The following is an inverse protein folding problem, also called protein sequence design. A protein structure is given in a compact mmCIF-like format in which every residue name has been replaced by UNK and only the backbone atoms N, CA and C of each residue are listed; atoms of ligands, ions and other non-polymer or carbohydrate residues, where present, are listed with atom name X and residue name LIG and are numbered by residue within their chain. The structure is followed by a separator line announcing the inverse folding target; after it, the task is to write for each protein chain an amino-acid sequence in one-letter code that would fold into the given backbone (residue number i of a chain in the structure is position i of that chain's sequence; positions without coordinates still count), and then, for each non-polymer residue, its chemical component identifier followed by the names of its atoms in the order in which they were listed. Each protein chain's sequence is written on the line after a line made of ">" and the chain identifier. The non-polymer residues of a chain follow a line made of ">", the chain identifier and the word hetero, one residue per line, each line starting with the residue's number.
data_IF_442140150645
#
_entry.id   IF_442140150645
#
_cell.length_a   1.000
_cell.length_b   1.000
_cell.length_c   1.000
_cell.angle_alpha   90.00
_cell.angle_beta   90.00
_cell.angle_gamma   90.00
#
_symmetry.space_group_name_H-M   'P 1'
#
loop_
_entity.id
_entity.type
_entity.pdbx_description
1 polymer ?
#
# COMPACT_ATOMS: atom_id res chain seq x y z
N UNK A 1 -8.81 22.20 3.25
CA UNK A 1 -9.13 22.03 4.17
C UNK A 1 -11.47 21.01 3.90
N UNK A 2 -11.43 21.08 2.65
CA UNK A 2 -13.02 20.59 2.67
C UNK A 2 -13.25 18.87 3.57
N UNK A 3 -11.73 18.25 3.40
CA UNK A 3 -12.35 16.91 3.32
C UNK A 3 -12.43 17.07 5.49
N UNK A 4 -11.11 17.91 6.12
CA UNK A 4 -11.53 18.04 7.50
C UNK A 4 -12.69 18.27 7.82
N UNK A 5 -13.97 19.19 7.12
CA UNK A 5 -15.04 19.97 7.29
C UNK A 5 -16.00 18.68 7.05
N UNK A 6 -15.64 17.44 6.02
CA UNK A 6 -16.91 16.70 6.00
C UNK A 6 -16.92 15.48 6.69
N UNK A 7 -15.21 15.58 7.80
CA UNK A 7 -15.10 14.15 8.91
C UNK A 7 -16.01 14.86 10.12
N UNK A 8 -15.80 16.13 10.58
CA UNK A 8 -16.69 16.73 11.50
C UNK A 8 -18.21 17.02 11.32
N UNK A 9 -18.37 17.03 10.32
CA UNK A 9 -20.20 17.10 10.09
C UNK A 9 -20.52 15.54 10.15
N UNK A 10 -19.90 14.02 10.10
CA UNK A 10 -20.53 13.19 9.74
C UNK A 10 -20.13 12.75 11.27
N UNK A 11 -19.20 13.38 12.53
CA UNK A 11 -19.26 13.46 13.71
C UNK A 11 -19.86 13.80 14.53
N UNK A 12 -20.48 15.19 14.51
CA UNK A 12 -21.77 15.41 15.17
C UNK A 12 -23.26 15.01 14.20
N UNK A 13 -23.17 14.36 13.24
CA UNK A 13 -24.34 13.59 13.43
C UNK A 13 -24.69 12.27 14.22
N UNK A 14 -23.38 11.72 14.07
CA UNK A 14 -23.36 10.32 15.12
C UNK A 14 -23.56 10.91 16.64
N UNK A 15 -23.02 11.95 16.99
CA UNK A 15 -23.41 12.32 18.46
C UNK A 15 -24.67 12.94 18.36
N UNK A 16 -25.26 13.63 17.42
CA UNK A 16 -26.48 14.17 17.54
C UNK A 16 -27.57 12.44 17.76
N UNK A 17 -27.21 11.16 16.93
CA UNK A 17 -28.42 10.35 16.77
C UNK A 17 -28.06 9.82 18.27
N UNK A 18 -26.79 9.57 18.46
CA UNK A 18 -26.71 8.78 19.66
C UNK A 18 -26.81 9.80 21.18
N UNK A 19 -27.10 10.94 21.32
CA UNK A 19 -27.78 11.85 22.14
C UNK A 19 -29.43 11.63 21.93
N UNK A 20 -30.16 11.75 20.62
CA UNK A 20 -31.59 11.24 20.17
C UNK A 20 -31.82 9.60 20.81
N UNK A 21 -30.93 8.84 20.86
CA UNK A 21 -31.36 7.38 21.05
C UNK A 21 -31.32 7.60 23.11
N UNK A 22 -30.09 7.87 23.47
CA UNK A 22 -30.46 8.45 24.86
C UNK A 22 -31.37 9.03 25.28
N UNK A 23 -31.87 10.15 25.00
CA UNK A 23 -33.10 11.02 24.95
C UNK A 23 -34.25 10.10 24.85
N UNK A 24 -34.34 9.05 24.09
CA UNK A 24 -35.56 7.85 24.33
C UNK A 24 -35.51 7.13 25.67
N UNK A 25 -34.47 6.72 26.08
CA UNK A 25 -33.97 5.68 26.78
C UNK A 25 -34.16 6.42 28.25
N UNK A 26 -34.63 7.49 27.94
CA UNK A 26 -34.66 8.61 29.60
C UNK A 26 -36.31 8.73 29.36
N UNK A 27 -37.27 8.39 28.46
CA UNK A 27 -38.78 8.54 28.89
C UNK A 27 -39.42 7.64 29.30
N UNK A 28 -40.00 8.27 30.47
CA UNK A 28 -40.70 7.34 31.13
C UNK A 28 -41.84 6.45 31.06
N UNK A 29 -41.17 4.92 31.73
CA UNK A 29 -42.16 4.12 31.01
C UNK A 29 -43.30 4.20 32.08
N UNK A 30 -44.58 3.79 30.92
CA UNK A 30 -45.91 3.28 31.43
C UNK A 30 -45.61 2.86 32.61
N UNK A 31 -46.39 3.01 33.68
CA UNK A 31 -47.10 2.16 34.97
C UNK A 31 -47.12 0.40 34.10
N UNK A 32 -47.08 -0.59 35.25
CA UNK A 32 -47.31 -1.23 34.54
C UNK A 32 -48.71 -2.14 35.74
N UNK A 33 -49.61 -2.48 34.86
CA UNK A 33 -51.10 -2.72 35.63
C UNK A 33 -51.35 -4.22 35.17
N UNK A 34 -51.93 -4.96 35.95
CA UNK A 34 -52.73 -6.42 35.88
C UNK A 34 -53.62 -5.97 35.03
N UNK A 35 -54.04 -7.69 34.03
CA UNK A 35 -55.17 -7.41 33.46
C UNK A 35 -56.52 -6.93 33.89
N UNK A 36 -56.53 -7.62 35.00
CA UNK A 36 -58.05 -7.61 35.89
C UNK A 36 -58.26 -6.08 36.26
N UNK A 37 -56.87 -5.47 36.28
CA UNK A 37 -57.45 -3.77 36.88
C UNK A 37 -57.94 -2.94 34.99
N UNK A 38 -57.18 -3.42 34.13
CA UNK A 38 -57.72 -3.09 32.85
C UNK A 38 -59.56 -3.62 32.40
N UNK A 39 -60.03 -4.61 33.33
CA UNK A 39 -61.21 -4.88 32.99
C UNK A 39 -61.91 -4.12 34.17
N UNK A 40 -61.59 -4.25 34.93
CA UNK A 40 -62.39 -3.09 36.04
C UNK A 40 -62.41 -1.77 35.44
N UNK A 41 -61.22 -0.80 34.56
CA UNK A 41 -62.01 0.34 34.37
C UNK A 41 -62.46 0.42 33.13
N UNK A 42 -62.17 -0.52 32.38
CA UNK A 42 -63.17 -0.51 31.03
C UNK A 42 -64.61 -1.07 31.22
N UNK A 43 -65.27 -2.11 32.57
CA UNK A 43 -66.42 -1.83 33.47
C UNK A 43 -67.10 -0.53 33.56
N UNK A 44 -66.34 0.58 34.63
CA UNK A 44 -66.09 1.67 34.55
C UNK A 44 -66.37 2.49 33.83
N UNK A 45 -66.09 1.99 32.09
CA UNK A 45 -66.41 3.33 31.27
C UNK A 45 -65.19 4.29 31.60
N UNK A 46 -63.73 4.10 31.89
CA UNK A 46 -62.88 5.00 32.56
C UNK A 46 -61.56 5.00 31.12
N UNK A 47 -61.57 4.63 30.04
CA UNK A 47 -61.21 4.09 29.14
C UNK A 47 -61.40 4.81 28.11
N UNK A 48 -60.29 5.47 27.70
CA UNK A 48 -60.99 6.62 26.64
C UNK A 48 -60.06 5.77 25.01
N UNK A 49 -58.60 5.44 25.30
CA UNK A 49 -58.46 4.36 23.52
C UNK A 49 -57.32 3.61 24.49
N UNK A 50 -57.02 2.82 23.26
CA UNK A 50 -55.95 1.21 23.50
C UNK A 50 -55.43 0.89 22.18
N UNK A 51 -54.10 1.34 23.04
CA UNK A 51 -53.04 1.22 21.74
C UNK A 51 -52.32 -0.44 21.97
N UNK A 52 -52.89 -1.21 20.80
CA UNK A 52 -52.27 -2.44 20.81
C UNK A 52 -51.16 -2.44 20.20
N UNK A 53 -49.94 -3.14 21.07
CA UNK A 53 -48.99 -3.43 20.46
C UNK A 53 -48.57 -4.95 20.34
N UNK A 54 -47.82 -5.59 19.83
CA UNK A 54 -46.69 -7.37 19.73
C UNK A 54 -47.41 -8.10 21.79
N UNK A 55 -46.98 -7.28 22.57
CA UNK A 55 -46.73 -7.89 23.76
C UNK A 55 -47.59 -7.12 24.89
N UNK A 56 -48.44 -5.47 24.81
CA UNK A 56 -48.45 -5.10 25.40
C UNK A 56 -49.71 -4.22 25.27
N UNK A 57 -51.01 -3.76 25.82
CA UNK A 57 -51.49 -2.73 25.27
C UNK A 57 -50.77 -1.28 26.04
N UNK A 58 -51.18 -0.30 25.93
CA UNK A 58 -50.77 1.08 26.26
C UNK A 58 -52.28 1.52 26.43
N UNK A 59 -52.99 1.42 27.47
CA UNK A 59 -53.97 1.76 27.94
C UNK A 59 -54.29 3.52 28.48
N UNK A 60 -55.47 4.44 27.95
CA UNK A 60 -54.99 5.74 28.34
C UNK A 60 -56.85 6.10 29.04
N UNK A 61 -56.52 6.47 29.71
CA UNK A 61 -57.81 6.97 30.66
C UNK A 61 -58.71 8.33 30.11
N UNK A 62 -59.60 8.23 30.73
CA UNK A 62 -60.75 9.29 30.63
C UNK A 62 -60.00 10.50 31.34
N UNK A 63 -59.11 10.50 32.10
CA UNK A 63 -58.28 11.40 33.18
C UNK A 63 -56.85 11.96 32.75
N UNK A 64 -56.62 11.15 31.80
CA UNK A 64 -55.23 11.16 31.05
C UNK A 64 -54.32 10.14 31.71
N UNK A 65 -54.51 9.47 32.27
CA UNK A 65 -53.45 8.68 33.09
C UNK A 65 -53.35 7.34 32.40
N UNK A 66 -51.96 7.16 31.90
CA UNK A 66 -52.04 5.96 31.18
C UNK A 66 -50.94 4.97 31.76
N UNK A 67 -51.07 3.55 31.22
CA UNK A 67 -50.74 2.29 31.95
C UNK A 67 -50.69 1.00 30.77
N UNK A 68 -49.87 0.10 31.25
CA UNK A 68 -49.18 -0.62 30.27
C UNK A 68 -49.74 -2.33 30.81
N UNK A 69 -50.48 -2.99 29.93
CA UNK A 69 -50.86 -4.35 30.61
C UNK A 69 -50.99 -5.50 29.39
N UNK A 70 -50.07 -6.39 29.98
CA UNK A 70 -50.12 -7.46 29.03
C UNK A 70 -51.27 -7.43 27.92
N UNK A 71 -50.95 -7.93 26.55
CA UNK A 71 -51.49 -8.41 25.42
C UNK A 71 -52.35 -10.02 25.51
N UNK A 72 -53.73 -10.60 25.90
CA UNK A 72 -54.02 -11.80 25.98
C UNK A 72 -54.21 -11.75 24.54
N UNK A 73 -53.86 -11.42 23.15
CA UNK A 73 -54.24 -11.39 21.74
C UNK A 73 -55.34 -12.11 21.43
N UNK A 74 -56.49 -11.67 21.94
CA UNK A 74 -57.55 -12.51 21.54
C UNK A 74 -58.53 -11.42 20.84
N UNK A 75 -58.90 -11.47 19.53
CA UNK A 75 -59.75 -11.19 18.50
C UNK A 75 -61.19 -10.28 19.22
N UNK A 76 -61.71 -11.08 20.44
CA UNK A 76 -63.03 -10.80 21.30
C UNK A 76 -62.76 -8.98 21.38
N UNK A 77 -61.64 -9.20 21.99
CA UNK A 77 -61.08 -7.98 23.02
C UNK A 77 -61.22 -6.42 21.99
N UNK A 78 -60.92 -6.71 20.52
CA UNK A 78 -60.74 -5.54 19.85
C UNK A 78 -62.11 -5.18 19.48
N UNK A 79 -63.12 -5.95 19.32
CA UNK A 79 -64.67 -6.26 18.90
C UNK A 79 -65.47 -5.42 20.34
N UNK A 80 -65.25 -5.79 21.55
CA UNK A 80 -65.62 -5.11 22.54
C UNK A 80 -65.44 -3.92 22.93
N UNK A 81 -64.09 -3.06 22.45
CA UNK A 81 -63.89 -1.83 22.78
C UNK A 81 -64.31 -0.82 21.52
N UNK A 82 -64.50 -1.32 20.55
CA UNK A 82 -65.28 -0.79 19.58
C UNK A 82 -66.67 -0.33 19.83
N UNK A 83 -67.14 -1.71 20.42
CA UNK A 83 -68.65 -1.19 21.06
C UNK A 83 -68.88 -0.17 21.74
N UNK A 84 -67.61 -0.25 22.65
CA UNK A 84 -67.94 0.82 24.09
C UNK A 84 -67.42 2.17 23.60
N UNK A 85 -67.02 2.35 22.26
CA UNK A 85 -67.27 3.89 21.45
C UNK A 85 -65.45 4.47 22.36
N UNK A 86 -64.13 2.80 22.14
CA UNK A 86 -63.08 3.01 22.70
C UNK A 86 -62.16 3.59 21.70
N UNK A 87 -61.40 4.32 20.92
CA UNK A 87 -60.61 4.43 20.53
C UNK A 87 -59.16 3.87 20.05
N UNK A 88 -59.19 2.63 19.36
CA UNK A 88 -58.02 1.88 18.70
C UNK A 88 -57.16 2.51 17.83
N UNK A 89 -56.00 2.31 18.38
CA UNK A 89 -54.75 2.57 16.89
C UNK A 89 -54.06 1.07 16.99
N UNK A 90 -53.46 0.91 16.17
CA UNK A 90 -52.71 -0.47 15.51
C UNK A 90 -51.71 0.76 15.46
N UNK A 91 -50.67 0.91 16.73
CA UNK A 91 -49.41 1.28 16.53
C UNK A 91 -47.77 0.47 15.97
N UNK A 92 -47.34 0.66 14.84
CA UNK A 92 -46.00 -0.19 14.99
C UNK A 92 -45.25 0.56 16.04
N UNK A 93 -45.02 0.15 16.82
CA UNK A 93 -43.86 0.09 18.08
C UNK A 93 -42.73 1.60 16.92
N UNK A 94 -42.83 2.52 17.79
CA UNK A 94 -41.80 3.37 16.45
C UNK A 94 -40.56 3.11 17.39
N UNK A 95 -40.27 2.61 18.36
CA UNK A 95 -38.61 1.24 18.46
C UNK A 95 -38.54 0.52 16.98
N UNK A 96 -39.42 -0.04 16.36
CA UNK A 96 -39.34 -0.78 15.14
C UNK A 96 -38.91 0.16 14.41
N UNK A 97 -39.67 0.99 13.91
CA UNK A 97 -39.03 2.23 12.70
C UNK A 97 -37.74 2.92 13.21
N UNK A 98 -37.93 3.11 14.70
CA UNK A 98 -36.21 3.38 14.64
C UNK A 98 -35.15 2.32 14.52
N UNK A 99 -35.20 0.93 15.41
CA UNK A 99 -34.41 0.41 14.42
C UNK A 99 -33.97 -0.18 13.54
N UNK A 100 -34.49 0.37 12.22
CA UNK A 100 -34.78 -0.13 10.98
C UNK A 100 -34.02 0.95 10.34
N UNK A 101 -34.08 2.45 11.06
CA UNK A 101 -33.53 3.01 10.43
C UNK A 101 -31.94 3.73 10.99
N UNK A 102 -31.44 2.56 12.14
CA UNK A 102 -30.15 2.44 12.56
C UNK A 102 -29.76 1.20 12.21
N UNK A 103 -29.97 0.33 11.82
CA UNK A 103 -29.44 -0.74 11.08
C UNK A 103 -28.97 0.01 9.50
N UNK A 104 -30.15 0.69 8.87
CA UNK A 104 -29.83 0.97 7.97
C UNK A 104 -28.40 2.02 7.73
N UNK A 105 -28.60 3.13 8.85
CA UNK A 105 -27.47 3.74 9.15
C UNK A 105 -26.04 2.86 9.39
N UNK A 106 -26.16 2.10 10.14
CA UNK A 106 -25.38 0.98 10.30
C UNK A 106 -24.52 0.57 9.02
N UNK A 107 -25.39 0.09 8.10
CA UNK A 107 -24.96 -0.70 7.00
C UNK A 107 -24.05 0.42 6.23
N UNK A 108 -25.07 1.83 5.72
CA UNK A 108 -24.07 2.88 5.00
C UNK A 108 -23.09 3.20 5.79
N UNK A 109 -23.03 2.96 7.17
CA UNK A 109 -21.68 3.90 7.91
C UNK A 109 -20.30 2.64 7.57
N UNK A 110 -20.84 1.66 7.82
CA UNK A 110 -19.98 0.29 7.90
C UNK A 110 -19.18 -0.01 5.82
N UNK A 111 -20.44 -0.37 5.06
CA UNK A 111 -19.94 0.08 3.91
C UNK A 111 -19.12 1.20 3.37
N UNK A 112 -19.62 2.12 3.75
CA UNK A 112 -18.90 3.76 3.77
C UNK A 112 -17.27 3.09 4.42
N UNK A 113 -17.03 3.19 5.27
CA UNK A 113 -15.90 2.76 5.59
C UNK A 113 -14.69 1.49 5.17
N UNK A 114 -15.93 0.37 4.68
CA UNK A 114 -15.55 -0.39 3.45
C UNK A 114 -14.90 0.10 2.55
N UNK A 115 -15.59 0.83 1.83
CA UNK A 115 -15.24 1.72 0.54
C UNK A 115 -13.93 2.51 0.56
N UNK A 116 -13.83 3.14 2.03
CA UNK A 116 -12.64 4.32 1.76
C UNK A 116 -11.49 3.45 2.03
N UNK A 117 -11.86 2.51 2.73
CA UNK A 117 -9.84 1.32 3.01
C UNK A 117 -10.01 1.07 2.03
N UNK A 118 -11.32 0.66 1.09
CA UNK A 118 -10.82 -0.08 -0.17
C UNK A 118 -10.19 0.85 -1.54
N UNK A 119 -10.42 2.01 -1.27
CA UNK A 119 -9.85 3.21 -2.06
C UNK A 119 -8.58 3.47 -1.71
N UNK A 120 -8.17 3.72 -0.56
CA UNK A 120 -7.13 3.31 0.05
C UNK A 120 -5.58 2.84 -0.10
N UNK A 121 -6.62 1.43 -0.06
CA UNK A 121 -5.98 0.30 -0.64
C UNK A 121 -5.33 0.17 -2.47
N UNK A 122 -5.95 0.58 -3.31
CA UNK A 122 -5.91 0.98 -4.42
C UNK A 122 -5.90 2.47 -4.54
N UNK A 123 -5.03 3.22 -4.32
CA UNK A 123 -4.71 4.37 -4.10
C UNK A 123 -3.53 4.44 -4.85
N UNK A 124 -3.84 5.92 -6.21
CA UNK A 124 -3.21 6.20 -7.24
C UNK A 124 -1.42 6.43 -7.10
N UNK A 125 -1.24 6.37 -5.55
CA UNK A 125 -0.30 6.84 -4.71
C UNK A 125 1.06 5.76 -4.56
N UNK A 126 1.12 4.74 -4.66
CA UNK A 126 1.48 3.90 -4.54
C UNK A 126 3.18 3.90 -5.36
N UNK A 127 3.36 4.29 -6.31
CA UNK A 127 4.45 4.99 -7.00
C UNK A 127 4.92 6.24 -6.95
N UNK A 128 6.08 6.64 -6.49
CA UNK A 128 6.37 7.88 -6.22
C UNK A 128 7.28 8.51 -7.97
N UNK A 129 6.92 9.46 -8.27
CA UNK A 129 8.14 9.85 -9.18
C UNK A 129 8.86 11.30 -8.36
N UNK A 130 10.31 10.56 -8.68
CA UNK A 130 11.27 11.40 -8.90
C UNK A 130 12.05 12.01 -9.37
N UNK A 131 12.14 13.33 -9.30
CA UNK A 131 12.43 13.98 -10.20
C UNK A 131 14.40 14.79 -10.09
N UNK A 132 14.54 14.32 -9.00
CA UNK A 132 15.82 14.93 -8.62
C UNK A 132 16.45 13.77 -7.88
N UNK A 133 17.13 12.63 -8.70
CA UNK A 133 17.52 11.67 -7.49
C UNK A 133 18.55 11.85 -6.39
N UNK A 134 19.18 12.90 -6.24
CA UNK A 134 20.22 13.32 -5.77
C UNK A 134 21.29 12.63 -5.79
N UNK A 135 21.36 11.93 -7.14
CA UNK A 135 22.99 10.99 -7.44
C UNK A 135 22.84 10.57 -8.84
N UNK A 136 24.67 11.06 -9.11
CA UNK A 136 24.66 10.73 -10.25
C UNK A 136 25.98 9.93 -10.88
N UNK A 137 26.54 9.91 -11.88
CA UNK A 137 27.60 8.49 -12.01
C UNK A 137 29.09 9.20 -11.31
N UNK A 138 28.92 10.35 -11.26
CA UNK A 138 30.06 10.32 -10.35
C UNK A 138 30.20 9.81 -8.78
N UNK A 139 29.29 9.17 -8.53
CA UNK A 139 28.85 8.83 -6.65
C UNK A 139 28.94 6.79 -7.03
N UNK A 140 28.99 6.63 -8.51
CA UNK A 140 29.41 4.86 -8.58
C UNK A 140 30.62 5.05 -9.73
N UNK A 141 31.09 3.97 -8.51
CA UNK A 141 32.15 3.85 -8.68
C UNK A 141 32.09 2.18 -9.81
N UNK A 142 33.38 2.60 -11.08
CA UNK A 142 33.55 1.47 -12.19
C UNK A 142 32.34 1.51 -12.86
N UNK A 143 31.96 0.55 -13.79
CA UNK A 143 31.25 0.34 -14.72
C UNK A 143 30.95 1.02 -15.81
N UNK A 144 32.11 1.32 -16.25
CA UNK A 144 32.46 2.06 -17.12
C UNK A 144 31.89 1.94 -18.21
N UNK A 145 31.81 0.66 -18.58
CA UNK A 145 30.97 0.60 -19.96
C UNK A 145 29.88 0.45 -19.80
N UNK A 146 29.18 -0.19 -19.14
CA UNK A 146 27.56 -0.29 -18.72
C UNK A 146 27.29 1.42 -18.61
N UNK A 147 28.21 2.07 -18.32
CA UNK A 147 27.93 3.80 -17.95
C UNK A 147 27.08 4.19 -19.18
N UNK A 148 28.59 4.47 -20.21
CA UNK A 148 28.66 4.70 -21.42
C UNK A 148 27.57 4.04 -22.33
N UNK A 149 26.94 2.93 -22.38
CA UNK A 149 26.10 2.17 -23.58
C UNK A 149 24.95 2.98 -22.11
N UNK A 150 24.29 3.52 -21.34
CA UNK A 150 23.63 3.41 -20.85
C UNK A 150 23.01 5.47 -21.03
N UNK A 151 24.61 5.76 -21.65
CA UNK A 151 24.06 7.68 -21.74
C UNK A 151 23.26 7.26 -23.01
N UNK A 152 23.89 6.21 -23.94
CA UNK A 152 23.40 6.40 -25.00
C UNK A 152 22.06 5.94 -25.51
N UNK A 153 21.34 5.11 -24.32
CA UNK A 153 19.90 4.82 -24.34
C UNK A 153 19.32 6.23 -23.92
N UNK A 154 20.08 7.21 -22.87
CA UNK A 154 19.53 8.22 -21.81
C UNK A 154 19.01 9.13 -23.79
N UNK A 155 20.20 9.18 -24.73
CA UNK A 155 20.33 10.03 -25.23
C UNK A 155 19.19 10.06 -26.81
N UNK A 156 18.75 8.64 -26.72
CA UNK A 156 17.38 8.18 -27.49
C UNK A 156 16.18 8.08 -26.66
N UNK A 157 16.46 8.10 -25.36
CA UNK A 157 15.15 8.55 -24.57
C UNK A 157 14.70 10.15 -24.72
N UNK A 158 15.81 11.04 -25.02
CA UNK A 158 15.34 12.55 -24.72
C UNK A 158 15.40 12.51 -26.20
N UNK A 159 15.81 12.09 -27.59
CA UNK A 159 15.44 12.51 -28.95
C UNK A 159 14.57 10.84 -29.53
N UNK A 160 13.46 10.63 -28.98
CA UNK A 160 12.83 9.43 -29.91
C UNK A 160 12.50 9.62 -31.43
N UNK A 161 12.11 10.55 -31.55
CA UNK A 161 11.70 11.08 -32.74
C UNK A 161 12.77 11.02 -33.59
N UNK A 162 13.57 11.23 -33.63
CA UNK A 162 14.87 11.45 -34.78
C UNK A 162 15.95 9.93 -34.95
N UNK A 163 15.76 9.06 -33.40
CA UNK A 163 16.40 8.30 -34.04
C UNK A 163 15.19 6.97 -34.41
N UNK A 164 13.95 6.95 -34.24
CA UNK A 164 12.99 6.64 -35.09
C UNK A 164 13.10 7.22 -36.51
N UNK A 165 13.17 7.91 -37.08
CA UNK A 165 13.55 8.23 -38.37
C UNK A 165 14.90 7.57 -39.11
N UNK A 166 15.59 7.47 -38.06
CA UNK A 166 16.71 6.34 -38.70
C UNK A 166 16.71 4.63 -38.64
N UNK A 167 15.36 4.34 -38.07
CA UNK A 167 15.10 3.02 -37.89
C UNK A 167 15.69 3.05 -36.51
N UNK A 168 16.11 3.66 -35.77
CA UNK A 168 16.75 2.88 -34.82
C UNK A 168 15.99 2.29 -33.58
N UNK A 169 15.31 1.75 -33.29
CA UNK A 169 14.49 1.44 -31.87
C UNK A 169 15.28 1.64 -30.52
N UNK A 170 14.18 2.33 -29.34
CA UNK A 170 14.77 2.37 -28.49
C UNK A 170 14.70 0.72 -27.70
N UNK A 171 15.48 0.13 -27.07
CA UNK A 171 15.29 -0.87 -25.78
C UNK A 171 14.22 -0.62 -24.80
N UNK A 172 13.32 -1.76 -25.18
CA UNK A 172 12.08 -1.75 -23.90
C UNK A 172 12.48 -1.95 -22.66
N UNK A 173 13.54 -2.61 -22.45
CA UNK A 173 14.21 -3.15 -21.27
C UNK A 173 15.27 -3.44 -20.91
N UNK A 174 16.10 -2.89 -19.93
CA UNK A 174 17.12 -3.19 -19.97
C UNK A 174 17.27 -4.14 -18.28
N UNK A 175 17.95 -5.53 -18.15
CA UNK A 175 18.32 -6.04 -17.39
C UNK A 175 19.42 -6.20 -16.26
N UNK A 176 19.67 -5.37 -15.16
CA UNK A 176 21.18 -5.44 -14.48
C UNK A 176 21.15 -6.99 -13.68
N UNK A 177 21.81 -7.72 -14.09
CA UNK A 177 22.37 -9.03 -13.21
C UNK A 177 23.36 -8.85 -12.68
N UNK A 178 23.59 -9.54 -10.96
CA UNK A 178 24.34 -9.71 -9.99
C UNK A 178 24.36 -9.68 -9.19
N UNK A 179 25.26 -9.67 -7.47
CA UNK A 179 25.06 -10.31 -6.13
C UNK A 179 24.78 -8.86 -6.04
N UNK A 180 23.71 -9.23 -4.54
CA UNK A 180 23.50 -8.07 -3.36
C UNK A 180 24.61 -7.10 -3.00
N UNK A 181 24.39 -5.85 -3.07
CA UNK A 181 25.53 -5.15 -2.64
C UNK A 181 26.45 -4.39 -3.69
N UNK A 182 26.31 -4.91 -4.76
CA UNK A 182 27.13 -4.26 -6.02
C UNK A 182 26.50 -2.91 -6.53
N UNK A 183 25.47 -2.27 -5.83
CA UNK A 183 25.16 -0.91 -6.35
C UNK A 183 24.16 -1.00 -7.63
N UNK A 184 23.68 -1.96 -7.96
CA UNK A 184 22.68 -1.89 -8.78
C UNK A 184 21.61 -1.08 -8.70
N UNK A 185 21.00 -0.90 -7.50
CA UNK A 185 20.09 -0.07 -7.29
C UNK A 185 20.69 1.52 -7.22
N UNK A 186 21.92 1.88 -6.90
CA UNK A 186 22.65 2.96 -6.83
C UNK A 186 22.82 3.73 -8.45
N UNK A 187 23.69 2.78 -9.21
CA UNK A 187 23.60 2.69 -10.32
C UNK A 187 22.01 3.17 -11.06
N UNK A 188 21.09 2.83 -11.05
CA UNK A 188 19.75 3.21 -11.32
C UNK A 188 19.49 4.71 -11.63
N UNK A 189 19.79 4.83 -9.79
CA UNK A 189 19.30 6.27 -9.06
C UNK A 189 20.52 7.27 -10.10
N UNK A 190 21.49 6.82 -10.50
CA UNK A 190 22.72 7.88 -11.28
C UNK A 190 22.36 8.29 -12.34
N UNK A 191 21.96 6.46 -12.78
CA UNK A 191 21.72 7.12 -14.39
C UNK A 191 20.23 8.16 -14.44
N UNK A 192 19.14 7.85 -13.48
CA UNK A 192 18.23 8.78 -14.03
C UNK A 192 19.03 10.42 -13.54
N UNK A 193 19.84 10.45 -12.63
CA UNK A 193 20.40 11.93 -12.03
C UNK A 193 21.19 12.62 -13.29
N UNK A 194 22.05 11.60 -14.40
CA UNK A 194 22.84 11.90 -15.40
C UNK A 194 22.38 12.28 -16.12
N UNK A 195 21.29 11.76 -16.94
CA UNK A 195 20.50 12.36 -17.82
C UNK A 195 19.07 13.53 -17.27
N UNK A 196 18.43 13.43 -16.15
CA UNK A 196 17.81 14.61 -15.15
C UNK A 196 16.47 13.86 -15.84
N UNK A 197 16.54 12.53 -16.20
CA UNK A 197 15.29 12.18 -16.23
C UNK A 197 14.21 11.53 -15.23
N UNK A 198 12.92 11.67 -15.54
CA UNK A 198 11.94 11.21 -14.23
C UNK A 198 12.56 10.01 -13.73
N UNK A 199 12.51 9.38 -12.37
CA UNK A 199 12.27 8.19 -12.00
C UNK A 199 11.47 7.74 -11.10
N UNK A 200 11.28 6.60 -11.57
CA UNK A 200 9.67 5.88 -10.39
C UNK A 200 10.72 4.80 -10.14
N UNK A 201 10.63 4.89 -8.72
CA UNK A 201 11.59 3.26 -8.18
C UNK A 201 9.90 2.41 -7.93
N UNK A 202 10.23 1.46 -8.22
CA UNK A 202 9.34 0.10 -7.24
C UNK A 202 10.50 -1.13 -6.97
N UNK A 203 9.61 -1.92 -6.39
CA UNK A 203 10.22 -3.36 -5.67
C UNK A 203 9.10 -4.04 -6.47
N UNK A 204 9.99 -5.48 -5.92
CA UNK A 204 8.65 -7.15 -6.53
C UNK A 204 7.60 -6.95 -5.36
N UNK A 205 8.09 -6.45 -4.32
CA UNK A 205 6.97 -6.54 -2.83
C UNK A 205 5.72 -5.62 -3.29
N UNK A 206 6.26 -4.85 -4.15
CA UNK A 206 4.74 -3.47 -4.07
C UNK A 206 3.95 -4.16 -4.66
N UNK A 207 4.11 -5.15 -5.81
CA UNK A 207 3.19 -5.63 -6.55
C UNK A 207 2.30 -6.96 -5.97
N UNK A 208 3.03 -7.43 -4.83
CA UNK A 208 2.25 -8.20 -3.86
C UNK A 208 1.09 -7.85 -3.07
N UNK A 209 0.19 -8.86 -3.31
CA UNK A 209 -1.02 -8.38 -2.58
C UNK A 209 -1.96 -9.78 -1.32
N UNK A 210 -2.45 -9.21 -0.27
CA UNK A 210 -3.43 -10.40 -0.32
C UNK A 210 -4.75 -10.44 -1.56
N UNK A 211 -5.24 -9.74 -1.97
CA UNK A 211 -6.29 -9.68 -2.48
C UNK A 211 -5.89 -9.47 -4.20
N UNK A 212 -6.63 -10.79 -4.63
CA UNK A 212 -6.28 -11.13 -6.13
C UNK A 212 -6.22 -9.85 -6.95
N UNK A 213 -5.94 -10.11 -8.57
CA UNK A 213 -6.01 -9.01 -9.33
C UNK A 213 -5.45 -7.53 -8.59
N UNK A 214 -4.74 -7.27 -7.17
CA UNK A 214 -4.20 -6.04 -7.18
C UNK A 214 -3.02 -5.90 -7.49
N UNK A 215 -2.04 -7.36 -7.87
CA UNK A 215 -1.05 -6.89 -8.14
C UNK A 215 -0.71 -6.07 -9.85
N UNK A 216 -1.61 -6.91 -10.67
CA UNK A 216 -1.34 -7.18 -12.25
C UNK A 216 -2.45 -5.76 -12.22
N UNK A 217 -3.41 -4.67 -11.71
CA UNK A 217 -3.94 -3.62 -11.53
C UNK A 217 -2.88 -2.34 -11.16
N UNK A 218 -1.86 -2.78 -10.17
CA UNK A 218 -0.46 -1.71 -9.62
C UNK A 218 0.68 -1.86 -10.91
N UNK A 219 0.88 -3.06 -11.49
CA UNK A 219 1.60 -2.72 -12.94
C UNK A 219 0.84 -2.04 -13.90
N UNK A 220 -0.12 -1.80 -14.19
CA UNK A 220 -1.23 -1.16 -15.40
C UNK A 220 -0.84 0.35 -14.53
N UNK A 221 -0.95 0.67 -13.18
CA UNK A 221 -1.11 2.20 -12.65
C UNK A 221 0.28 2.63 -12.87
N UNK A 222 1.57 1.93 -12.49
CA UNK A 222 2.62 2.28 -12.40
C UNK A 222 3.62 2.67 -13.66
N UNK A 223 2.91 2.00 -14.91
CA UNK A 223 3.07 2.14 -16.54
C UNK A 223 2.38 3.31 -17.10
N UNK A 224 0.65 3.59 -16.30
CA UNK A 224 -0.05 4.81 -16.78
C UNK A 224 0.58 6.01 -16.02
N UNK A 225 1.65 6.15 -15.07
CA UNK A 225 2.26 6.72 -14.59
C UNK A 225 3.21 7.10 -15.37
N UNK A 226 4.01 6.16 -15.35
CA UNK A 226 5.16 6.57 -16.37
C UNK A 226 5.18 7.19 -17.73
N UNK A 227 3.89 6.80 -18.18
CA UNK A 227 3.83 7.81 -19.57
C UNK A 227 3.61 8.77 -19.78
N UNK A 228 2.51 9.35 -18.12
CA UNK A 228 2.49 11.00 -18.03
C UNK A 228 3.59 11.70 -17.53
N UNK A 229 4.94 10.84 -17.43
CA UNK A 229 5.88 11.59 -16.90
C UNK A 229 7.12 11.39 -17.92
N UNK A 230 6.79 10.82 -18.67
CA UNK A 230 7.76 10.63 -19.81
C UNK A 230 8.29 11.86 -20.44
N UNK A 231 9.95 12.07 -20.39
CA UNK A 231 10.67 10.64 -20.64
C UNK A 231 10.63 10.18 -19.19
N UNK A 232 10.85 8.90 -18.95
CA UNK A 232 11.03 8.41 -17.44
C UNK A 232 11.84 6.77 -17.85
N UNK A 233 12.23 6.59 -16.53
CA UNK A 233 12.94 5.37 -15.99
C UNK A 233 11.77 5.24 -14.93
N UNK A 234 11.78 3.60 -15.17
CA UNK A 234 10.93 2.74 -14.49
C UNK A 234 12.24 1.30 -13.57
N UNK A 235 12.17 1.84 -12.56
CA UNK A 235 13.52 0.95 -11.81
C UNK A 235 12.67 0.07 -11.31
N UNK A 236 12.58 -1.44 -11.36
CA UNK A 236 12.42 -2.50 -10.32
C UNK A 236 13.06 -3.30 -9.65
N UNK A 237 13.13 -3.13 -8.33
CA UNK A 237 14.32 -3.81 -7.75
C UNK A 237 13.95 -5.49 -7.37
N UNK A 238 14.51 -6.35 -6.92
CA UNK A 238 14.55 -7.55 -6.96
C UNK A 238 13.80 -8.19 -7.49
N UNK A 239 14.09 -7.83 -9.03
CA UNK A 239 13.25 -8.51 -10.28
C UNK A 239 12.59 -9.81 -10.19
N UNK A 240 13.55 -10.79 -9.25
CA UNK A 240 12.98 -12.00 -9.30
C UNK A 240 11.51 -11.99 -8.55
N UNK A 241 11.54 -11.44 -7.55
CA UNK A 241 10.10 -11.77 -6.44
C UNK A 241 9.47 -11.95 -7.21
N UNK A 242 9.07 -10.97 -8.55
CA UNK A 242 7.78 -11.50 -9.53
C UNK A 242 7.78 -12.06 -10.46
N UNK A 243 9.36 -11.76 -11.08
CA UNK A 243 9.55 -12.51 -12.18
C UNK A 243 9.92 -14.41 -12.56
N UNK A 244 9.90 -14.81 -11.58
CA UNK A 244 10.26 -16.36 -11.00
C UNK A 244 9.96 -16.93 -12.31
N UNK A 245 10.13 -17.97 -12.63
CA UNK A 245 9.69 -19.26 -13.10
C UNK A 245 8.25 -19.93 -12.65
N UNK A 246 7.35 -19.98 -13.47
CA UNK A 246 6.11 -20.86 -13.15
C UNK A 246 6.47 -22.24 -12.74
N UNK A 247 6.49 -22.49 -10.91
CA UNK A 247 6.33 -23.78 -11.39
C UNK A 247 4.68 -24.50 -10.75
N UNK A 248 4.30 -25.14 -11.41
CA UNK A 248 2.91 -25.78 -11.61
C UNK A 248 2.40 -26.67 -10.30
N UNK A 249 2.81 -25.49 -9.09
CA UNK A 249 2.23 -26.22 -7.53
C UNK A 249 0.70 -25.81 -7.38
N UNK A 250 0.24 -25.31 -8.34
CA UNK A 250 -1.20 -25.47 -8.08
C UNK A 250 -1.32 -24.30 -6.68
N UNK A 251 -0.71 -23.29 -5.74
CA UNK A 251 -0.88 -22.64 -5.21
C UNK A 251 -1.87 -21.35 -5.62
N UNK A 252 -2.74 -20.86 -4.68
CA UNK A 252 -3.37 -19.34 -5.46
C UNK A 252 -2.16 -17.81 -5.46
N UNK A 253 -1.04 -18.02 -4.72
CA UNK A 253 -0.37 -17.18 -4.71
C UNK A 253 0.59 -16.86 -5.85
N UNK A 254 0.99 -18.40 -6.55
CA UNK A 254 1.82 -18.72 -7.79
C UNK A 254 0.64 -18.16 -9.19
N UNK A 255 -0.46 -18.33 -9.16
CA UNK A 255 -1.34 -18.49 -9.80
C UNK A 255 -1.47 -16.43 -9.87
N UNK A 256 -1.35 -15.78 -8.80
CA UNK A 256 -1.08 -14.15 -8.83
C UNK A 256 -0.18 -13.68 -9.16
N UNK A 257 1.45 -14.11 -9.08
CA UNK A 257 2.54 -13.78 -9.66
C UNK A 257 2.98 -14.13 -11.05
N UNK A 258 1.98 -15.12 -11.57
CA UNK A 258 1.95 -15.59 -12.96
C UNK A 258 1.22 -14.26 -13.73
N UNK A 259 0.19 -14.06 -13.23
CA UNK A 259 -0.51 -12.76 -13.72
C UNK A 259 0.11 -11.66 -13.84
N UNK A 260 0.55 -11.09 -12.40
CA UNK A 260 1.52 -10.16 -12.22
C UNK A 260 2.54 -9.87 -13.51
N UNK A 261 3.47 -11.22 -13.75
CA UNK A 261 4.46 -11.15 -15.31
C UNK A 261 3.46 -11.10 -16.60
N UNK A 262 2.16 -11.64 -16.71
CA UNK A 262 1.73 -11.84 -17.94
C UNK A 262 0.95 -10.35 -18.00
N UNK A 263 0.94 -9.37 -17.04
CA UNK A 263 0.64 -7.96 -17.38
C UNK A 263 1.39 -7.07 -17.94
N UNK A 264 3.06 -7.11 -17.01
CA UNK A 264 4.12 -6.73 -17.00
C UNK A 264 4.42 -7.07 -18.88
N UNK A 265 4.64 -8.18 -18.93
CA UNK A 265 4.28 -8.80 -20.69
C UNK A 265 3.72 -7.61 -21.65
N UNK A 266 2.79 -7.50 -21.07
CA UNK A 266 1.74 -6.74 -21.95
C UNK A 266 1.71 -5.47 -22.01
N UNK A 267 2.00 -4.85 -20.76
CA UNK A 267 2.91 -3.72 -20.90
C UNK A 267 4.09 -3.33 -21.88
N UNK A 268 5.17 -3.89 -21.34
CA UNK A 268 6.46 -4.22 -22.46
C UNK A 268 5.59 -4.59 -23.67
N UNK A 269 5.12 -5.13 -24.36
CA UNK A 269 5.18 -5.47 -25.21
C UNK A 269 3.51 -4.45 -26.31
N UNK A 270 2.72 -3.81 -25.56
CA UNK A 270 2.25 -2.42 -25.90
C UNK A 270 2.46 -1.54 -25.99
N UNK A 271 3.79 -1.27 -25.34
CA UNK A 271 4.79 -0.02 -25.89
C UNK A 271 5.00 0.35 -27.34
N UNK A 272 4.68 1.49 -27.51
CA UNK A 272 5.49 2.38 -29.05
C UNK A 272 6.76 2.33 -28.80
N UNK A 273 7.74 2.40 -29.33
CA UNK A 273 9.37 2.35 -29.23
C UNK A 273 9.39 3.65 -29.10
N UNK A 274 8.81 4.68 -29.28
CA UNK A 274 8.80 6.48 -29.24
C UNK A 274 8.65 6.97 -28.12
N UNK A 275 7.89 6.17 -26.80
CA UNK A 275 7.22 6.92 -25.66
C UNK A 275 8.34 7.20 -24.79
N UNK A 276 9.60 7.36 -24.76
CA UNK A 276 10.81 7.86 -23.87
C UNK A 276 10.78 7.03 -22.57
N UNK A 277 10.32 5.93 -22.45
CA UNK A 277 10.18 5.27 -21.81
C UNK A 277 10.96 4.01 -21.38
N UNK A 278 11.94 3.51 -20.14
CA UNK A 278 13.11 2.73 -19.92
C UNK A 278 12.66 1.97 -18.92
N UNK A 279 12.35 0.39 -18.71
CA UNK A 279 12.20 -0.71 -17.91
C UNK A 279 13.97 -1.15 -18.02
N UNK A 280 14.03 -0.64 -16.52
CA UNK A 280 15.35 -1.08 -15.67
C UNK A 280 14.94 -1.92 -14.75
N UNK A 281 15.42 -3.33 -14.53
CA UNK A 281 15.11 -3.88 -13.41
C UNK A 281 16.48 -4.69 -12.90
N UNK A 282 16.55 -4.94 -12.18
CA UNK A 282 17.79 -5.70 -10.95
C UNK A 282 17.08 -6.78 -10.50
N UNK A 283 18.13 -7.97 -10.57
CA UNK A 283 18.16 -9.15 -10.27
C UNK A 283 19.22 -9.87 -9.50
N UNK A 284 19.52 -10.90 -8.83
CA UNK A 284 20.60 -11.02 -8.99
C UNK A 284 21.04 -12.41 -9.57
N UNK A 285 19.65 -13.26 -10.36
CA UNK A 285 20.11 -14.28 -11.41
C UNK A 285 19.06 -14.14 -12.45
N UNK A 286 19.29 -14.27 -13.35
CA UNK A 286 18.40 -14.20 -14.68
C UNK A 286 17.95 -15.78 -14.73
N UNK A 287 18.87 -16.38 -14.51
CA UNK A 287 18.44 -18.14 -14.41
C UNK A 287 16.63 -17.70 -14.08
N UNK A 288 17.06 -17.42 -12.49
CA UNK A 288 15.50 -17.43 -11.79
C UNK A 288 14.49 -16.87 -12.24
N UNK A 289 14.56 -16.14 -13.80
CA UNK A 289 13.33 -15.47 -14.49
C UNK A 289 12.75 -16.39 -15.13
N UNK A 290 11.58 -16.35 -15.88
CA UNK A 290 10.45 -16.44 -17.14
C UNK A 290 10.98 -16.23 -18.05
N UNK A 291 11.51 -17.05 -19.26
CA UNK A 291 12.15 -16.82 -20.45
C UNK A 291 11.20 -15.51 -21.19
N UNK A 292 10.11 -15.96 -20.85
CA UNK A 292 9.19 -14.93 -21.60
C UNK A 292 9.75 -13.63 -21.39
N UNK A 293 10.52 -13.37 -20.63
CA UNK A 293 10.61 -11.98 -19.93
C UNK A 293 11.83 -11.10 -20.62
N UNK A 294 12.80 -12.39 -20.40
CA UNK A 294 14.23 -11.99 -21.49
C UNK A 294 14.18 -12.28 -22.71
N UNK A 295 13.05 -12.61 -23.68
CA UNK A 295 13.19 -12.89 -24.95
C UNK A 295 13.17 -10.87 -25.52
N UNK A 296 13.68 -11.02 -26.44
CA UNK A 296 13.84 -9.96 -27.44
C UNK A 296 12.65 -9.28 -27.95
N UNK A 297 12.69 -8.29 -27.86
CA UNK A 297 10.99 -7.62 -27.82
C UNK A 297 10.68 -6.81 -26.09
N UNK A 298 11.43 -7.09 -25.47
CA UNK A 298 11.14 -6.82 -23.74
C UNK A 298 12.19 -6.80 -22.67
N UNK A 299 13.00 -7.15 -22.29
CA UNK A 299 14.74 -7.27 -21.71
C UNK A 299 15.59 -7.87 -22.40
N UNK A 300 15.99 -7.00 -23.90
CA UNK A 300 16.39 -7.34 -24.52
C UNK A 300 17.96 -7.11 -24.13
N UNK A 301 18.19 -6.08 -23.45
CA UNK A 301 20.09 -5.55 -22.89
C UNK A 301 20.06 -6.27 -21.51
N UNK A 302 21.30 -6.88 -21.22
CA UNK A 302 21.47 -7.57 -20.60
C UNK A 302 22.52 -6.99 -19.83
N UNK A 303 23.16 -6.75 -18.66
CA UNK A 303 24.35 -6.37 -17.92
C UNK A 303 24.44 -7.03 -16.89
N UNK A 304 25.90 -7.52 -16.94
CA UNK A 304 26.19 -8.19 -15.90
C UNK A 304 27.02 -6.89 -14.53
N UNK A 305 26.88 -6.79 -13.26
CA UNK A 305 26.92 -5.63 -12.46
C UNK A 305 28.32 -6.74 -11.81
N UNK A 306 29.54 -6.85 -11.80
CA UNK A 306 30.49 -7.45 -11.37
C UNK A 306 31.10 -7.43 -9.82
N UNK A 307 31.69 -8.66 -8.84
CA UNK A 307 32.50 -7.69 -7.79
C UNK A 307 33.16 -6.92 -8.01
N UNK A 308 33.52 -5.85 -7.22
CA UNK A 308 34.70 -4.74 -8.11
C UNK A 308 36.01 -5.19 -7.99
N UNK A 309 36.67 -4.83 -9.01
CA UNK A 309 37.90 -5.70 -9.08
C UNK A 309 39.12 -4.35 -8.08
N UNK A 310 40.13 -5.19 -7.86
CA UNK A 310 41.06 -4.29 -7.45
C UNK A 310 41.13 -2.86 -7.21
N UNK A 311 41.22 -2.29 -8.47
CA UNK A 311 41.08 -0.55 -8.72
C UNK A 311 39.71 -0.34 -7.95
N UNK A 312 38.81 -1.13 -8.71
CA UNK A 312 37.58 -0.51 -8.19
C UNK A 312 37.27 -0.45 -6.39
N UNK A 313 37.81 -1.63 -5.69
CA UNK A 313 37.78 -1.79 -4.06
C UNK A 313 38.83 -0.94 -3.78
N UNK A 314 39.96 -0.56 -4.47
CA UNK A 314 41.04 0.72 -3.87
C UNK A 314 39.89 2.35 -3.77
N UNK A 315 39.29 2.83 -5.16
CA UNK A 315 38.27 3.75 -5.23
C UNK A 315 37.25 3.60 -3.87
N UNK A 316 36.54 2.55 -3.67
CA UNK A 316 35.66 2.56 -3.52
C UNK A 316 35.88 2.79 -1.52
N UNK A 317 37.54 1.73 -1.29
CA UNK A 317 38.23 1.94 0.14
C UNK A 317 38.03 4.00 0.39
N UNK A 318 38.74 4.32 -0.94
CA UNK A 318 38.88 6.27 -0.67
C UNK A 318 37.67 6.34 -0.62
N UNK A 319 36.59 6.10 -1.20
CA UNK A 319 35.40 6.78 -0.87
C UNK A 319 35.17 6.75 0.27
N UNK A 320 34.71 5.65 0.98
CA UNK A 320 34.41 5.12 2.13
C UNK A 320 35.35 5.88 3.29
N UNK A 321 36.79 6.16 3.04
CA UNK A 321 37.53 6.85 3.90
C UNK A 321 36.80 8.40 4.00
N UNK A 322 36.61 8.98 2.65
CA UNK A 322 36.57 10.23 3.00
C UNK A 322 36.21 11.57 4.19
N UNK A 323 35.10 10.34 4.66
CA UNK A 323 34.01 10.99 6.16
C UNK A 323 34.34 10.38 7.18
N UNK A 324 36.03 9.84 7.15
CA UNK A 324 36.12 9.58 8.50
C UNK A 324 37.65 9.70 8.28
N UNK A 325 37.66 9.18 10.42
CA UNK A 325 38.79 9.61 10.68
C UNK A 325 39.76 8.46 11.01
N UNK A 326 41.00 8.40 10.63
CA UNK A 326 41.47 6.68 10.40
C UNK A 326 42.85 7.14 10.14
N UNK A 327 43.80 6.00 11.05
CA UNK A 327 45.55 6.11 11.50
C UNK A 327 46.73 5.80 10.25
N UNK A 328 47.22 6.30 9.97
CA UNK A 328 48.29 6.16 8.65
C UNK A 328 48.65 4.78 8.71
N UNK A 329 48.71 3.91 8.25
CA UNK A 329 48.26 2.30 8.80
C UNK A 329 47.21 1.97 8.10
N UNK A 330 46.36 2.83 8.36
CA UNK A 330 45.18 2.51 6.65
C UNK A 330 45.23 3.10 5.74
N UNK A 331 45.49 2.55 4.53
CA UNK A 331 45.39 3.31 3.03
C UNK A 331 44.48 2.49 2.44
N UNK A 332 43.86 3.16 1.26
CA UNK A 332 43.08 2.70 0.12
C UNK A 332 43.46 1.37 -0.43
N UNK A 333 44.94 1.21 -0.50
CA UNK A 333 45.68 0.13 -1.02
C UNK A 333 45.76 -0.75 -0.24
N UNK A 334 46.36 -0.40 1.01
CA UNK A 334 46.54 -1.73 1.88
C UNK A 334 44.38 -2.48 2.19
N UNK A 335 44.02 -1.62 2.21
CA UNK A 335 42.55 -2.24 2.06
C UNK A 335 41.95 -3.06 1.22
N UNK A 336 41.93 -2.56 -0.17
CA UNK A 336 41.80 -2.99 -1.51
C UNK A 336 42.38 -4.38 -1.93
N UNK A 337 43.59 -4.75 -1.00
CA UNK A 337 44.22 -6.03 -0.84
C UNK A 337 43.21 -7.23 0.32
N UNK A 338 42.96 -6.37 1.60
CA UNK A 338 42.09 -7.02 2.22
C UNK A 338 40.63 -7.67 1.62
N UNK A 339 39.97 -6.79 0.86
CA UNK A 339 38.87 -7.18 0.02
C UNK A 339 38.17 -7.81 -0.66
N UNK A 340 39.27 -8.66 -1.11
CA UNK A 340 39.08 -9.52 -1.83
C UNK A 340 37.79 -10.56 -2.04
N UNK A 341 37.05 -10.58 -3.23
CA UNK A 341 35.67 -10.99 -3.09
C UNK A 341 34.78 -10.58 -2.41
N UNK A 342 34.98 -9.21 -1.86
CA UNK A 342 33.82 -8.46 -1.46
C UNK A 342 33.03 -7.33 -2.16
N UNK A 343 31.82 -7.78 -1.84
CA UNK A 343 30.95 -6.47 -2.74
C UNK A 343 31.28 -5.28 -2.04
N UNK A 344 30.55 -3.90 -2.82
CA UNK A 344 30.60 -2.61 -2.22
C UNK A 344 30.09 -2.55 -1.01
N UNK A 345 28.90 -3.02 -0.71
CA UNK A 345 28.27 -2.81 0.45
C UNK A 345 28.97 -3.88 1.76
N UNK A 346 30.21 -4.80 1.34
CA UNK A 346 30.65 -5.50 2.97
C UNK A 346 31.88 -4.64 2.74
N UNK A 347 32.34 -4.38 1.88
CA UNK A 347 33.21 -2.65 2.27
C UNK A 347 32.97 -1.91 2.73
N UNK A 348 32.12 -1.52 2.09
CA UNK A 348 31.53 -0.19 3.09
C UNK A 348 31.14 -0.55 4.96
N UNK A 349 30.30 -1.93 5.16
CA UNK A 349 30.03 -2.43 6.37
C UNK A 349 31.27 -2.55 7.54
N UNK A 350 32.54 -3.11 6.70
CA UNK A 350 33.57 -3.42 7.23
C UNK A 350 34.24 -1.76 7.55
N UNK A 351 34.43 -1.04 7.04
CA UNK A 351 34.73 -0.12 7.31
C UNK A 351 34.17 1.03 8.59
N UNK A 352 32.96 1.23 7.97
CA UNK A 352 32.05 1.45 9.15
C UNK A 352 31.71 0.72 10.45
N UNK A 353 32.16 0.04 10.67
CA UNK A 353 32.25 -1.34 11.86
C UNK A 353 33.60 -0.98 12.41
N UNK A 354 34.76 -0.85 11.96
CA UNK A 354 36.04 -0.41 12.50
C UNK A 354 35.77 0.44 13.25
N UNK A 355 34.87 1.76 12.48
CA UNK A 355 35.55 3.10 12.60
C UNK A 355 34.73 3.07 14.25
N UNK A 356 33.06 2.31 14.48
CA UNK A 356 32.59 2.10 15.61
C UNK A 356 33.37 1.49 16.54
N UNK A 357 33.96 0.34 16.40
CA UNK A 357 34.39 -0.04 17.26
C UNK A 357 35.73 0.63 18.14
N UNK A 358 36.47 1.30 17.04
CA UNK A 358 37.36 2.38 17.56
C UNK A 358 36.86 3.60 18.42
N UNK A 359 35.61 3.78 18.18
CA UNK A 359 34.47 5.30 18.55
C UNK A 359 33.87 4.73 20.00
N UNK A 360 33.55 3.30 20.28
CA UNK A 360 33.14 2.61 21.36
C UNK A 360 34.41 2.85 22.69
N UNK A 361 35.61 2.44 22.22
CA UNK A 361 37.00 2.51 22.60
C UNK A 361 37.38 4.01 23.10
N UNK A 362 36.44 4.83 22.90
CA UNK A 362 36.85 6.42 23.05
C UNK A 362 38.46 7.05 21.92
N UNK A 363 38.10 6.10 21.24
CA UNK A 363 39.57 6.36 20.11
C UNK A 363 38.62 7.43 18.86
N UNK A 364 39.50 8.25 18.71
CA UNK A 364 38.77 9.02 17.15
C UNK A 364 39.37 8.44 16.02
N UNK A 365 40.80 7.81 16.11
CA UNK A 365 41.09 7.11 14.83
C UNK A 365 41.03 5.82 14.97
N UNK A 366 40.43 4.92 14.06
CA UNK A 366 40.57 3.13 13.68
C UNK A 366 41.61 2.99 12.84
N UNK A 367 42.23 1.77 13.58
CA UNK A 367 43.71 1.40 13.14
C UNK A 367 43.27 -0.20 11.80
N UNK A 368 43.99 -0.44 11.50
CA UNK A 368 44.57 -1.47 10.28
C UNK A 368 43.90 -2.96 11.32
N UNK A 369 44.38 -2.62 12.22
CA UNK A 369 43.93 -4.02 13.86
C UNK A 369 42.29 -3.78 14.30
N UNK A 370 41.69 -2.66 13.82
CA UNK A 370 40.36 -2.35 13.90
C UNK A 370 39.73 -2.92 12.75
N UNK A 371 40.30 -2.74 11.12
CA UNK A 371 39.82 -3.20 10.38
C UNK A 371 39.87 -4.68 10.20
N UNK A 372 41.06 -5.50 10.74
CA UNK A 372 41.02 -6.76 10.66
C UNK A 372 40.27 -7.40 11.94
N UNK A 373 40.29 -6.69 12.56
CA UNK A 373 39.08 -7.52 14.00
C UNK A 373 37.13 -7.68 12.88
N UNK A 374 37.33 -6.47 12.50
CA UNK A 374 35.91 -6.58 11.71
C UNK A 374 36.08 -7.46 11.07
N UNK A 375 36.93 -7.24 10.06
CA UNK A 375 37.44 -8.76 8.95
C UNK A 375 36.46 -9.89 9.37
N UNK A 376 37.06 -10.35 10.62
CA UNK A 376 37.12 -11.81 11.28
C UNK A 376 35.23 -11.90 11.81
N UNK A 377 34.20 -11.07 11.54
CA UNK A 377 33.48 -11.09 12.26
C UNK A 377 32.13 -10.96 11.38
N UNK A 378 32.33 -10.60 9.89
CA UNK A 378 31.61 -10.87 8.52
C UNK A 378 32.45 -12.24 7.68
#
# INVERSE_FOLDING_TARGET
>A
MKAKLRINIFLILIILLVVAAAAMFLMPQAEKASYSKFQADLKAEQVSAVDFQEDVLEVSLKDGTKYTVPNPDSPLLKEQLLLQDVKISDSKSFEETLSLVFDAAFYLFFFGIIFVAFRKFISPNTFKVVRKTGVTFKDVIGMNQLKKDMLQIIDIMQHPAEYAKKGIRMPKGVLLEGAPGNGKTLFARALAGEGKINFIPAKATDFESMFMAIGPLKVKLLFKKARRHAPCIVFIDEFDGIGTKRNYSGSAIETENTRIVTALLNELDGFTPNQGILVLAATNSRKALDEALIRAGRFDAKYEVPFPDFEMRKELASKFLEAKHYAEDVSAEVLARQFDGFCAAQIESVINKAALVAGQQGRENFSLADIKAALKEI
#
